data_IF_310153926189
#
_entry.id   IF_310153926189
#
_cell.length_a   1.000
_cell.length_b   1.000
_cell.length_c   1.000
_cell.angle_alpha   90.00
_cell.angle_beta   90.00
_cell.angle_gamma   90.00
#
_symmetry.space_group_name_H-M   'P 1'
#
loop_
_entity.id
_entity.type
_entity.pdbx_description
1 polymer ?
#
# COMPACT_ATOMS: atom_id res chain seq x y z
N UNK A 1 0.91 -0.06 11.18
CA UNK A 1 -0.25 -1.05 11.50
C UNK A 1 -0.31 -1.89 12.53
N UNK A 2 -0.48 -1.65 14.09
CA UNK A 2 0.14 -2.52 15.00
C UNK A 2 -0.32 -3.92 15.21
N UNK A 3 -1.41 -4.41 14.60
CA UNK A 3 -1.82 -5.68 14.57
C UNK A 3 -1.01 -6.40 12.94
N UNK A 4 -0.05 -5.85 12.12
CA UNK A 4 1.02 -6.26 11.20
C UNK A 4 2.36 -6.39 12.04
N UNK A 5 2.38 -5.91 13.07
CA UNK A 5 3.95 -5.77 13.34
C UNK A 5 4.62 -7.22 13.56
N UNK A 6 5.74 -7.29 13.12
CA UNK A 6 6.12 -8.65 12.93
C UNK A 6 5.81 -9.73 12.23
N UNK A 7 4.78 -9.38 11.86
CA UNK A 7 3.85 -10.94 10.91
C UNK A 7 4.72 -10.65 9.65
N UNK A 8 5.30 -10.02 9.04
CA UNK A 8 5.88 -10.11 7.67
C UNK A 8 7.52 -10.92 7.70
N UNK A 9 8.17 -11.58 6.57
CA UNK A 9 9.03 -11.87 7.06
C UNK A 9 10.32 -10.73 6.70
N UNK A 10 11.22 -10.70 7.65
CA UNK A 10 12.54 -9.68 7.09
C UNK A 10 13.11 -9.77 5.64
N UNK A 11 13.10 -8.89 5.12
CA UNK A 11 13.19 -7.52 5.05
C UNK A 11 11.98 -6.82 5.15
N UNK A 12 10.60 -7.85 4.55
CA UNK A 12 9.63 -7.15 3.69
C UNK A 12 8.73 -6.44 4.88
N UNK A 13 8.69 -6.73 5.96
CA UNK A 13 7.93 -6.51 7.13
C UNK A 13 7.52 -4.70 7.30
N UNK A 14 8.39 -4.37 6.88
CA UNK A 14 8.55 -2.91 7.09
C UNK A 14 7.70 -1.99 5.95
N UNK A 15 8.23 -2.70 4.80
CA UNK A 15 7.65 -1.92 3.26
C UNK A 15 6.10 -2.74 3.30
N UNK A 16 5.79 -3.45 3.65
CA UNK A 16 4.53 -4.14 3.64
C UNK A 16 3.60 -3.27 4.55
N UNK A 17 3.86 -2.91 6.10
CA UNK A 17 2.96 -2.28 7.07
C UNK A 17 2.80 -0.73 6.46
N UNK A 18 4.11 -0.71 5.54
CA UNK A 18 3.70 1.11 5.45
C UNK A 18 2.95 1.40 4.01
N UNK A 19 2.60 -0.20 2.95
CA UNK A 19 2.06 -0.04 2.13
C UNK A 19 0.56 0.14 2.76
N UNK A 20 0.39 -1.08 3.75
CA UNK A 20 -1.11 -1.22 4.22
C UNK A 20 -1.59 -0.25 4.66
N UNK A 21 -0.74 1.02 5.54
CA UNK A 21 -0.81 1.96 6.28
C UNK A 21 -1.25 3.34 5.24
N UNK A 22 -0.84 3.37 3.85
CA UNK A 22 -0.84 4.07 3.33
C UNK A 22 -2.56 3.74 2.57
N UNK A 23 -2.78 2.75 2.30
CA UNK A 23 -4.20 1.93 0.99
C UNK A 23 -5.16 2.79 2.73
N UNK A 24 -5.02 2.08 3.93
CA UNK A 24 -5.81 2.18 5.02
C UNK A 24 -6.42 3.59 4.83
N UNK A 25 -5.34 4.67 4.87
CA UNK A 25 -5.60 6.55 4.84
C UNK A 25 -6.23 6.75 3.91
N UNK A 26 -5.65 6.16 2.52
CA UNK A 26 -6.43 6.66 1.11
C UNK A 26 -7.92 6.00 1.42
N UNK A 27 -8.35 5.01 1.66
CA UNK A 27 -9.40 4.25 1.83
C UNK A 27 -10.22 5.03 3.03
N UNK A 28 -9.81 5.60 4.06
CA UNK A 28 -10.72 6.21 5.21
C UNK A 28 -10.77 7.96 4.06
N UNK A 29 -10.07 8.25 3.84
CA UNK A 29 -9.80 9.12 2.81
C UNK A 29 -11.58 9.68 2.06
N UNK A 30 -11.17 8.01 1.22
CA UNK A 30 -11.99 7.80 0.19
C UNK A 30 -13.67 7.78 0.93
N UNK A 31 -13.80 6.91 1.86
CA UNK A 31 -14.79 6.49 2.32
C UNK A 31 -15.63 7.91 3.21
N UNK A 32 -15.00 8.37 3.98
CA UNK A 32 -15.16 9.81 4.35
C UNK A 32 -16.16 10.76 3.67
N UNK A 33 -15.73 10.46 2.41
CA UNK A 33 -16.73 11.44 1.51
C UNK A 33 -16.34 12.99 1.96
N UNK A 34 -15.26 13.70 2.48
CA UNK A 34 -15.39 15.10 3.15
C UNK A 34 -14.80 15.33 1.70
N UNK A 35 -16.08 15.76 0.83
CA UNK A 35 -15.58 16.84 -0.15
C UNK A 35 -15.39 18.21 -0.12
N UNK A 36 -14.54 18.72 1.19
CA UNK A 36 -14.15 20.16 1.21
C UNK A 36 -12.75 20.13 0.30
N UNK A 37 -12.18 21.36 -0.05
CA UNK A 37 -11.03 21.68 -1.21
C UNK A 37 -9.97 21.00 -0.62
N UNK A 38 -9.76 20.67 0.43
CA UNK A 38 -8.25 20.44 1.37
C UNK A 38 -8.18 18.77 1.35
N UNK A 39 -9.52 18.32 1.88
CA UNK A 39 -9.40 16.94 1.68
C UNK A 39 -9.16 16.30 0.68
N UNK A 40 -9.74 17.16 -0.56
CA UNK A 40 -9.38 16.62 -1.56
C UNK A 40 -8.09 16.70 -2.28
N UNK A 41 -7.50 18.17 -1.62
CA UNK A 41 -6.21 17.97 -1.92
C UNK A 41 -5.23 17.13 -1.46
N UNK A 42 -5.24 16.73 -0.25
CA UNK A 42 -4.91 15.38 0.68
C UNK A 42 -5.00 14.20 0.03
N UNK A 43 -6.36 13.90 -0.49
CA UNK A 43 -6.85 12.70 -1.57
C UNK A 43 -6.08 12.72 -2.66
N UNK A 44 -5.53 13.88 -3.24
CA UNK A 44 -5.21 13.61 -4.65
C UNK A 44 -3.33 13.20 -4.50
N UNK A 45 -2.97 14.09 -3.40
CA UNK A 45 -1.42 13.55 -2.72
C UNK A 45 -1.39 12.21 -2.47
N UNK A 46 -2.31 11.77 -1.33
CA UNK A 46 -2.21 10.60 -1.27
C UNK A 46 -2.62 9.26 -2.33
N UNK A 47 -3.13 9.48 -3.17
CA UNK A 47 -3.40 8.70 -4.22
C UNK A 47 -2.25 8.48 -5.45
N UNK A 48 -1.12 9.91 -5.80
CA UNK A 48 -0.09 9.47 -5.90
C UNK A 48 0.54 8.66 -5.45
N UNK A 49 0.97 9.10 -3.93
CA UNK A 49 1.75 8.48 -3.28
C UNK A 49 1.84 7.14 -3.11
N UNK A 50 0.28 6.73 -2.42
CA UNK A 50 -0.02 5.31 -3.01
C UNK A 50 0.48 4.44 -4.62
N UNK A 51 0.08 5.62 -5.50
CA UNK A 51 0.50 4.96 -6.72
C UNK A 51 2.17 4.00 -6.91
N UNK A 52 3.25 5.05 -5.86
CA UNK A 52 4.41 4.89 -6.20
C UNK A 52 4.29 3.56 -5.19
N UNK A 53 4.08 3.74 -4.22
CA UNK A 53 4.04 2.34 -2.96
C UNK A 53 4.05 1.16 -3.71
N UNK A 54 2.73 1.28 -4.50
CA UNK A 54 2.39 0.13 -5.15
C UNK A 54 3.29 -0.51 -6.25
N UNK A 55 3.57 0.68 -7.06
CA UNK A 55 4.84 0.50 -8.40
C UNK A 55 5.94 0.12 -7.73
N UNK A 56 6.87 0.91 -6.31
CA UNK A 56 7.98 -0.08 -6.06
C UNK A 56 7.78 -1.26 -5.20
N UNK A 57 6.65 -1.46 -4.36
CA UNK A 57 6.53 -3.19 -4.19
C UNK A 57 6.23 -3.71 -5.37
N UNK A 58 5.79 -3.79 -6.24
CA UNK A 58 5.15 -4.45 -7.83
C UNK A 58 6.32 -5.01 -8.80
N UNK A 59 7.85 -3.39 -8.63
CA UNK A 59 8.75 -3.77 -9.18
C UNK A 59 10.14 -3.82 -8.36
N UNK A 60 10.06 -4.52 -6.63
CA UNK A 60 11.40 -4.71 -5.89
C UNK A 60 10.80 -6.41 -6.20
N UNK A 61 12.01 -7.10 -6.77
CA UNK A 61 12.26 -8.27 -7.31
C UNK A 61 12.03 -8.59 -5.95
N UNK A 62 11.65 -9.44 -5.10
CA UNK A 62 11.58 -10.07 -4.21
C UNK A 62 11.45 -11.52 -5.22
N UNK A 63 12.71 -11.62 -5.20
CA UNK A 63 13.04 -13.66 -5.34
C UNK A 63 13.26 -14.07 -3.83
N UNK A 64 12.25 -14.13 -3.83
CA UNK A 64 11.67 -14.50 -1.63
C UNK A 64 10.85 -15.49 -2.59
N UNK A 65 10.89 -16.98 -2.28
CA UNK A 65 9.87 -17.42 -2.40
C UNK A 65 8.65 -17.55 -1.34
N UNK A 66 8.46 -16.71 -0.57
CA UNK A 66 7.35 -15.82 0.38
C UNK A 66 6.87 -15.10 -0.20
N UNK A 67 7.20 -14.04 -1.19
CA UNK A 67 6.65 -12.81 -1.64
C UNK A 67 6.60 -12.92 -3.24
N UNK A 68 6.55 -14.39 -3.50
CA UNK A 68 5.84 -14.33 -5.24
C UNK A 68 4.11 -13.95 -4.97
N UNK A 69 4.26 -12.69 -5.30
CA UNK A 69 3.10 -12.55 -6.03
C UNK A 69 2.44 -14.02 -7.06
N UNK A 70 1.49 -14.31 -6.22
CA UNK A 70 0.81 -15.59 -7.04
C UNK A 70 1.04 -15.04 -8.39
N UNK A 71 1.24 -15.51 -9.56
CA UNK A 71 1.08 -15.31 -11.02
C UNK A 71 -0.10 -15.30 -11.15
N UNK A 72 -1.07 -14.50 -11.40
CA UNK A 72 -2.65 -14.89 -11.56
C UNK A 72 -2.33 -15.22 -12.88
N UNK A 73 -2.23 -16.48 -12.90
CA UNK A 73 -2.23 -17.73 -14.05
C UNK A 73 -3.68 -17.54 -14.69
N UNK A 74 -4.15 -16.02 -15.46
CA UNK A 74 -5.49 -16.22 -16.45
C UNK A 74 -5.29 -16.31 -17.92
N UNK A 75 -4.51 -17.34 -18.13
CA UNK A 75 -4.43 -18.08 -19.79
C UNK A 75 -5.63 -18.86 -19.30
#
# INVERSE_FOLDING_TARGET
VPCFEGLFPAPHDKTIQELLYVMCYWHALAKLHLHTESTLQIMGGVTVFLGQCLHYFANDPCNDPCMQTLKADWE
#
